data_IF_436981811948
#
_entry.id   IF_436981811948
#
_cell.length_a   1.000
_cell.length_b   1.000
_cell.length_c   1.000
_cell.angle_alpha   90.00
_cell.angle_beta   90.00
_cell.angle_gamma   90.00
#
_symmetry.space_group_name_H-M   'P 1'
#
loop_
_entity.id
_entity.type
_entity.pdbx_description
1 polymer ?
2 non-polymer ?
3 non-polymer ?
4 water ?
#
# COMPACT_ATOMS: atom_id res chain seq x y z
N UNK A 21 3.31 0.76 10.73
CA UNK A 21 2.88 -0.64 11.03
C UNK A 21 2.96 -0.81 12.54
N UNK A 22 1.87 -1.26 13.14
CA UNK A 22 1.79 -1.48 14.58
C UNK A 22 1.79 -2.98 14.89
N UNK A 23 2.68 -3.39 15.79
CA UNK A 23 2.74 -4.79 16.22
C UNK A 23 3.38 -5.75 15.24
N UNK A 24 4.16 -5.23 14.31
CA UNK A 24 4.81 -6.09 13.35
C UNK A 24 6.24 -6.33 13.74
N UNK A 25 7.05 -6.68 12.75
CA UNK A 25 8.46 -6.97 12.96
C UNK A 25 9.18 -6.28 11.81
N UNK A 26 10.47 -6.01 11.97
CA UNK A 26 11.21 -5.35 10.92
C UNK A 26 11.35 -6.30 9.74
N UNK A 27 11.00 -5.83 8.55
CA UNK A 27 11.14 -6.66 7.35
C UNK A 27 12.62 -6.94 7.13
N UNK A 28 12.93 -8.11 6.57
CA UNK A 28 14.32 -8.41 6.23
C UNK A 28 14.58 -7.44 5.09
N UNK A 29 15.77 -6.82 5.05
CA UNK A 29 16.11 -5.88 4.00
C UNK A 29 15.89 -6.38 2.58
N UNK A 30 15.11 -5.63 1.82
CA UNK A 30 14.82 -5.95 0.42
C UNK A 30 13.94 -7.19 0.23
N UNK A 31 13.27 -7.62 1.29
CA UNK A 31 12.39 -8.77 1.18
C UNK A 31 11.03 -8.37 0.55
N UNK A 32 10.77 -7.07 0.43
CA UNK A 32 9.55 -6.55 -0.18
C UNK A 32 10.06 -5.56 -1.23
N UNK A 33 10.73 -6.08 -2.29
CA UNK A 33 11.30 -5.25 -3.35
C UNK A 33 10.39 -4.39 -4.21
N UNK A 34 9.08 -4.59 -4.10
CA UNK A 34 8.10 -3.79 -4.85
C UNK A 34 7.70 -2.55 -4.04
N UNK A 35 8.05 -2.53 -2.75
CA UNK A 35 7.69 -1.42 -1.86
C UNK A 35 8.41 -0.12 -2.22
N UNK A 36 7.65 0.96 -2.39
CA UNK A 36 8.28 2.24 -2.69
C UNK A 36 7.85 3.28 -1.66
N UNK A 37 8.66 4.31 -1.50
CA UNK A 37 8.34 5.42 -0.61
C UNK A 37 8.05 6.62 -1.50
N UNK A 38 6.92 7.28 -1.26
CA UNK A 38 6.57 8.49 -2.01
C UNK A 38 7.10 9.59 -1.11
N UNK A 39 7.94 10.43 -1.70
CA UNK A 39 8.62 11.50 -1.00
C UNK A 39 8.34 12.89 -1.59
N UNK A 40 8.07 13.84 -0.71
CA UNK A 40 7.81 15.23 -1.07
C UNK A 40 8.49 15.95 0.09
N UNK A 41 9.82 15.87 0.10
CA UNK A 41 10.61 16.43 1.17
C UNK A 41 10.83 15.32 2.18
N UNK A 42 9.72 14.75 2.65
CA UNK A 42 9.73 13.65 3.60
C UNK A 42 8.83 12.57 3.05
N UNK A 43 9.02 11.35 3.56
CA UNK A 43 8.17 10.23 3.17
C UNK A 43 6.76 10.62 3.60
N UNK A 44 5.75 10.40 2.74
CA UNK A 44 4.39 10.72 3.15
C UNK A 44 3.39 9.60 2.85
N UNK A 45 3.77 8.66 1.99
CA UNK A 45 2.91 7.53 1.64
C UNK A 45 3.75 6.43 1.02
N UNK A 46 3.20 5.22 1.04
CA UNK A 46 3.85 4.09 0.44
C UNK A 46 3.27 3.90 -0.95
N UNK A 47 3.70 2.85 -1.63
CA UNK A 47 3.21 2.52 -2.97
C UNK A 47 3.81 1.19 -3.37
N UNK A 48 3.43 0.69 -4.54
CA UNK A 48 3.93 -0.59 -5.03
C UNK A 48 4.33 -0.52 -6.51
N UNK A 49 5.51 -1.03 -6.82
CA UNK A 49 5.96 -1.06 -8.21
C UNK A 49 5.26 -2.23 -8.88
N UNK A 50 4.55 -1.96 -9.98
CA UNK A 50 3.86 -3.03 -10.69
C UNK A 50 4.54 -3.41 -12.00
N UNK A 51 5.40 -2.53 -12.48
CA UNK A 51 6.21 -2.75 -13.69
C UNK A 51 7.31 -1.69 -13.71
N UNK A 52 8.19 -1.69 -14.70
CA UNK A 52 9.29 -0.72 -14.68
C UNK A 52 8.91 0.76 -14.79
N UNK A 53 7.69 1.05 -15.25
CA UNK A 53 7.28 2.44 -15.40
C UNK A 53 6.13 2.86 -14.51
N UNK A 54 5.50 1.91 -13.83
CA UNK A 54 4.33 2.26 -13.03
C UNK A 54 4.31 1.84 -11.58
N UNK A 55 3.72 2.72 -10.75
CA UNK A 55 3.56 2.51 -9.33
C UNK A 55 2.07 2.68 -8.96
N UNK A 56 1.56 1.80 -8.11
CA UNK A 56 0.19 1.90 -7.65
C UNK A 56 0.21 2.42 -6.20
N UNK A 57 -0.66 3.38 -5.89
CA UNK A 57 -0.73 3.93 -4.53
C UNK A 57 -2.19 4.30 -4.25
N UNK A 58 -2.43 4.99 -3.13
CA UNK A 58 -3.78 5.41 -2.74
C UNK A 58 -4.07 6.78 -3.30
N UNK A 59 -5.27 6.96 -3.84
CA UNK A 59 -5.67 8.26 -4.39
C UNK A 59 -5.64 9.39 -3.35
N UNK A 60 -5.88 9.08 -2.07
CA UNK A 60 -5.84 10.14 -1.05
C UNK A 60 -4.41 10.68 -0.86
N UNK A 61 -3.42 9.96 -1.38
CA UNK A 61 -2.02 10.40 -1.28
C UNK A 61 -1.63 11.33 -2.44
N UNK A 62 -2.57 11.58 -3.35
CA UNK A 62 -2.33 12.40 -4.53
C UNK A 62 -1.56 13.72 -4.35
N UNK A 63 -0.68 13.96 -5.31
CA UNK A 63 0.12 15.18 -5.47
C UNK A 63 0.40 15.18 -6.96
N UNK A 64 0.45 16.36 -7.58
CA UNK A 64 0.68 16.47 -9.00
C UNK A 64 2.05 15.95 -9.43
N UNK A 65 3.00 15.99 -8.50
CA UNK A 65 4.35 15.52 -8.79
C UNK A 65 4.91 14.94 -7.49
N UNK A 66 5.58 13.80 -7.58
CA UNK A 66 6.18 13.15 -6.41
C UNK A 66 7.48 12.49 -6.80
N UNK A 67 8.34 12.24 -5.83
CA UNK A 67 9.59 11.54 -6.06
C UNK A 67 9.38 10.12 -5.51
N UNK A 68 9.57 9.13 -6.37
CA UNK A 68 9.41 7.74 -5.99
C UNK A 68 10.78 7.22 -5.59
N UNK A 69 10.88 6.68 -4.38
CA UNK A 69 12.13 6.12 -3.89
C UNK A 69 12.02 4.61 -3.81
N UNK A 70 12.82 3.94 -4.62
CA UNK A 70 12.84 2.48 -4.69
C UNK A 70 14.13 1.93 -4.11
N UNK A 71 14.13 0.64 -3.76
CA UNK A 71 15.31 0.00 -3.21
C UNK A 71 15.65 0.49 -1.81
N UNK A 72 14.64 0.86 -1.04
CA UNK A 72 14.85 1.38 0.30
C UNK A 72 14.64 0.38 1.43
N UNK A 73 15.39 0.53 2.51
CA UNK A 73 15.11 -0.27 3.70
C UNK A 73 14.98 0.77 4.81
N UNK A 74 16.07 1.48 5.07
CA UNK A 74 16.09 2.56 6.06
C UNK A 74 15.98 3.82 5.22
N UNK A 75 14.86 4.53 5.33
CA UNK A 75 14.64 5.73 4.54
C UNK A 75 15.43 6.98 4.94
N UNK A 76 16.17 6.90 6.04
CA UNK A 76 16.98 8.03 6.50
C UNK A 76 18.47 7.81 6.26
N UNK A 77 18.86 6.64 5.78
CA UNK A 77 20.26 6.32 5.53
C UNK A 77 20.49 5.81 4.11
N UNK A 78 21.56 6.28 3.47
CA UNK A 78 21.88 5.82 2.11
C UNK A 78 22.51 4.43 2.19
N UNK A 79 21.88 3.48 1.51
CA UNK A 79 22.32 2.10 1.50
C UNK A 79 22.97 1.68 0.18
N UNK A 80 22.91 2.57 -0.81
CA UNK A 80 23.50 2.30 -2.11
C UNK A 80 22.58 1.54 -3.06
N UNK A 81 21.42 1.11 -2.56
CA UNK A 81 20.45 0.35 -3.36
C UNK A 81 19.30 1.19 -3.89
N UNK A 82 19.23 2.44 -3.46
CA UNK A 82 18.13 3.32 -3.83
C UNK A 82 18.16 3.87 -5.24
N UNK A 83 16.97 4.08 -5.79
CA UNK A 83 16.79 4.71 -7.10
C UNK A 83 15.72 5.76 -6.81
N UNK A 84 16.03 7.03 -7.02
CA UNK A 84 15.07 8.10 -6.80
C UNK A 84 14.61 8.57 -8.18
N UNK A 85 13.32 8.42 -8.47
CA UNK A 85 12.81 8.79 -9.78
C UNK A 85 11.59 9.68 -9.64
N UNK A 86 11.56 10.79 -10.36
CA UNK A 86 10.41 11.69 -10.28
C UNK A 86 9.28 11.15 -11.16
N UNK A 87 8.04 11.51 -10.82
CA UNK A 87 6.89 11.07 -11.58
C UNK A 87 6.70 11.87 -12.88
N UNK A 88 6.07 11.26 -13.87
CA UNK A 88 5.76 11.90 -15.15
C UNK A 88 4.26 12.21 -15.19
N UNK A 89 3.46 11.33 -14.60
CA UNK A 89 1.99 11.49 -14.56
C UNK A 89 1.47 10.85 -13.26
N UNK A 90 0.48 11.48 -12.62
CA UNK A 90 -0.13 10.95 -11.40
C UNK A 90 -1.62 10.92 -11.75
N UNK A 91 -2.19 9.72 -11.79
CA UNK A 91 -3.58 9.56 -12.18
C UNK A 91 -4.45 8.89 -11.13
N UNK A 92 -5.36 9.67 -10.55
CA UNK A 92 -6.30 9.17 -9.53
C UNK A 92 -7.39 8.43 -10.27
N UNK A 93 -8.01 7.45 -9.61
CA UNK A 93 -9.10 6.73 -10.25
C UNK A 93 -10.18 7.78 -10.51
N UNK A 94 -10.80 7.75 -11.70
CA UNK A 94 -11.84 8.71 -12.06
C UNK A 94 -12.98 8.86 -11.05
N UNK A 95 -13.27 7.79 -10.31
CA UNK A 95 -14.35 7.87 -9.32
C UNK A 95 -13.91 7.99 -7.87
N UNK A 96 -12.67 8.42 -7.65
CA UNK A 96 -12.18 8.59 -6.29
C UNK A 96 -13.09 9.65 -5.64
N UNK A 97 -13.47 9.41 -4.39
CA UNK A 97 -14.32 10.35 -3.68
C UNK A 97 -13.67 10.71 -2.36
N UNK A 98 -13.38 11.98 -2.16
CA UNK A 98 -12.76 12.43 -0.92
C UNK A 98 -13.74 12.46 0.25
N UNK A 99 -15.04 12.41 -0.05
CA UNK A 99 -16.07 12.44 0.99
C UNK A 99 -16.08 11.12 1.78
N UNK A 100 -15.88 10.02 1.09
CA UNK A 100 -15.90 8.72 1.78
C UNK A 100 -14.69 7.85 1.52
N UNK A 101 -13.68 8.43 0.88
CA UNK A 101 -12.45 7.70 0.55
C UNK A 101 -12.74 6.45 -0.31
N UNK A 102 -13.70 6.56 -1.24
CA UNK A 102 -14.04 5.42 -2.08
C UNK A 102 -13.15 5.41 -3.31
N UNK A 103 -12.90 4.22 -3.86
CA UNK A 103 -12.05 4.03 -5.05
C UNK A 103 -10.72 4.72 -4.81
N UNK A 104 -10.12 4.38 -3.67
CA UNK A 104 -8.87 4.95 -3.21
C UNK A 104 -7.65 4.30 -3.86
N UNK A 105 -7.51 4.51 -5.15
CA UNK A 105 -6.39 3.92 -5.89
C UNK A 105 -5.91 4.93 -6.93
N UNK A 106 -4.60 4.95 -7.14
CA UNK A 106 -3.99 5.90 -8.06
C UNK A 106 -2.78 5.27 -8.72
N UNK A 107 -2.48 5.72 -9.94
CA UNK A 107 -1.33 5.26 -10.70
C UNK A 107 -0.33 6.39 -10.86
N UNK A 108 0.95 6.07 -10.77
CA UNK A 108 2.01 7.06 -10.93
C UNK A 108 2.96 6.55 -12.01
N UNK A 109 3.11 7.30 -13.09
CA UNK A 109 4.03 6.90 -14.15
C UNK A 109 5.39 7.49 -13.82
N UNK A 110 6.44 6.68 -13.93
CA UNK A 110 7.79 7.16 -13.66
C UNK A 110 8.35 7.86 -14.89
N UNK A 111 9.07 8.96 -14.70
CA UNK A 111 9.65 9.72 -15.82
C UNK A 111 10.74 8.95 -16.54
N UNK A 112 11.32 7.98 -15.84
CA UNK A 112 12.37 7.14 -16.40
C UNK A 112 12.06 5.76 -15.84
N UNK A 113 12.26 4.71 -16.62
CA UNK A 113 11.99 3.35 -16.14
C UNK A 113 12.89 3.02 -14.96
N UNK A 114 12.40 2.22 -14.02
CA UNK A 114 13.23 1.83 -12.89
C UNK A 114 14.09 0.67 -13.38
N UNK A 115 15.28 0.53 -12.80
CA UNK A 115 16.17 -0.57 -13.15
C UNK A 115 15.83 -1.72 -12.22
N UNK A 116 15.33 -2.82 -12.77
CA UNK A 116 14.97 -3.97 -11.95
C UNK A 116 16.25 -4.72 -11.59
N UNK A 117 16.38 -5.09 -10.32
CA UNK A 117 17.56 -5.78 -9.85
C UNK A 117 17.24 -6.48 -8.54
N UNK A 118 18.26 -6.77 -7.73
CA UNK A 118 18.06 -7.46 -6.46
C UNK A 118 17.21 -6.69 -5.46
N UNK A 119 17.28 -5.37 -5.52
CA UNK A 119 16.57 -4.52 -4.57
C UNK A 119 15.26 -3.95 -5.07
N UNK A 120 15.01 -4.04 -6.37
CA UNK A 120 13.82 -3.46 -6.98
C UNK A 120 13.19 -4.47 -7.93
N UNK A 121 11.98 -4.92 -7.58
CA UNK A 121 11.24 -5.88 -8.38
C UNK A 121 9.76 -5.55 -8.26
N UNK A 122 9.01 -5.70 -9.36
CA UNK A 122 7.56 -5.41 -9.36
C UNK A 122 6.76 -6.54 -8.72
N UNK A 123 5.56 -6.22 -8.26
CA UNK A 123 4.66 -7.23 -7.71
C UNK A 123 3.53 -7.45 -8.75
N UNK A 124 3.10 -8.70 -8.90
CA UNK A 124 2.05 -9.05 -9.84
C UNK A 124 0.65 -8.55 -9.45
N UNK A 125 -0.14 -8.14 -10.43
CA UNK A 125 -1.50 -7.70 -10.17
C UNK A 125 -2.31 -9.00 -9.95
N UNK A 126 -3.39 -8.93 -9.16
CA UNK A 126 -4.21 -10.12 -8.88
C UNK A 126 -4.92 -10.76 -10.06
N UNK A 127 -4.90 -12.08 -10.11
CA UNK A 127 -5.58 -12.79 -11.18
C UNK A 127 -7.03 -12.97 -10.76
N UNK A 128 -7.27 -12.85 -9.46
CA UNK A 128 -8.61 -12.97 -8.91
C UNK A 128 -8.64 -12.40 -7.50
N UNK A 129 -9.83 -12.23 -6.94
CA UNK A 129 -9.97 -11.68 -5.60
C UNK A 129 -9.71 -12.75 -4.55
N UNK A 130 -8.86 -12.42 -3.58
CA UNK A 130 -8.52 -13.34 -2.51
C UNK A 130 -9.70 -13.47 -1.55
N UNK A 131 -10.06 -14.72 -1.20
CA UNK A 131 -11.18 -14.92 -0.28
C UNK A 131 -10.83 -14.60 1.17
N UNK A 132 -11.87 -14.47 1.99
CA UNK A 132 -11.69 -14.19 3.41
C UNK A 132 -10.83 -15.29 4.01
N UNK A 133 -9.95 -14.91 4.93
CA UNK A 133 -9.11 -15.89 5.56
C UNK A 133 -7.74 -15.99 4.93
N UNK A 134 -7.58 -15.46 3.73
CA UNK A 134 -6.29 -15.49 3.04
C UNK A 134 -5.29 -14.66 3.85
N UNK A 135 -4.10 -15.22 4.09
CA UNK A 135 -3.04 -14.52 4.84
C UNK A 135 -2.25 -13.63 3.88
N UNK A 136 -1.97 -12.41 4.30
CA UNK A 136 -1.26 -11.44 3.48
C UNK A 136 -0.17 -10.73 4.29
N UNK A 137 0.67 -9.99 3.57
CA UNK A 137 1.71 -9.19 4.20
C UNK A 137 1.40 -7.73 3.88
N UNK A 138 1.49 -6.87 4.88
CA UNK A 138 1.34 -5.42 4.68
C UNK A 138 2.67 -4.85 5.24
N UNK A 139 3.20 -3.81 4.60
CA UNK A 139 4.45 -3.21 5.03
C UNK A 139 4.44 -1.69 4.85
N UNK A 140 5.33 -1.01 5.55
CA UNK A 140 5.40 0.44 5.42
C UNK A 140 6.29 1.10 6.46
N UNK A 141 6.47 2.40 6.29
CA UNK A 141 7.28 3.25 7.18
C UNK A 141 6.38 4.20 8.00
N UNK A 142 5.14 3.80 8.24
CA UNK A 142 4.21 4.63 8.99
C UNK A 142 4.34 4.54 10.50
N UNK A 143 3.43 5.21 11.21
CA UNK A 143 3.42 5.21 12.67
C UNK A 143 3.50 3.78 13.20
N UNK A 144 4.34 3.55 14.21
CA UNK A 144 4.49 2.23 14.82
C UNK A 144 3.84 2.22 16.21
N UNK A 145 3.66 3.40 16.79
CA UNK A 145 3.07 3.55 18.13
C UNK A 145 3.84 2.71 19.16
N UNK A 146 5.15 2.63 18.99
CA UNK A 146 5.98 1.85 19.87
C UNK A 146 7.33 2.52 19.99
N UNK A 147 7.97 2.32 21.13
CA UNK A 147 9.29 2.88 21.41
C UNK A 147 10.42 2.02 20.84
N UNK A 148 10.16 0.74 20.67
CA UNK A 148 11.16 -0.18 20.13
C UNK A 148 11.22 -0.18 18.60
N UNK A 149 10.05 -0.16 17.97
CA UNK A 149 9.95 -0.17 16.51
C UNK A 149 10.32 1.15 15.86
N UNK A 150 11.47 1.16 15.19
CA UNK A 150 11.99 2.32 14.47
C UNK A 150 11.28 2.39 13.11
N UNK A 151 10.38 3.34 12.95
CA UNK A 151 9.62 3.48 11.70
C UNK A 151 10.47 3.84 10.50
N UNK A 152 11.75 4.15 10.70
CA UNK A 152 12.62 4.48 9.56
C UNK A 152 13.03 3.25 8.79
N UNK A 153 12.92 2.10 9.45
CA UNK A 153 13.26 0.82 8.83
C UNK A 153 11.94 0.18 8.43
N UNK A 154 11.86 -0.35 7.22
CA UNK A 154 10.64 -0.99 6.73
C UNK A 154 10.09 -2.05 7.70
N UNK A 155 8.83 -1.89 8.08
CA UNK A 155 8.14 -2.79 9.01
C UNK A 155 7.18 -3.69 8.24
N UNK A 156 7.04 -4.93 8.73
CA UNK A 156 6.20 -5.95 8.09
C UNK A 156 5.19 -6.52 9.06
N UNK A 157 4.06 -6.95 8.51
CA UNK A 157 2.99 -7.51 9.34
C UNK A 157 2.15 -8.50 8.52
N UNK A 158 1.82 -9.63 9.12
CA UNK A 158 0.98 -10.61 8.44
C UNK A 158 -0.45 -10.40 8.93
N UNK A 159 -1.39 -10.20 8.01
CA UNK A 159 -2.79 -9.98 8.35
C UNK A 159 -3.73 -10.77 7.45
N UNK A 160 -4.80 -11.34 8.02
CA UNK A 160 -5.76 -12.10 7.21
C UNK A 160 -6.88 -11.20 6.66
N UNK A 161 -7.41 -11.55 5.49
CA UNK A 161 -8.52 -10.81 4.89
C UNK A 161 -9.80 -11.18 5.68
N UNK A 162 -10.59 -10.18 6.06
CA UNK A 162 -11.82 -10.46 6.79
C UNK A 162 -13.00 -10.55 5.82
N UNK A 163 -14.08 -11.16 6.29
CA UNK A 163 -15.26 -11.31 5.47
C UNK A 163 -15.95 -9.95 5.39
N UNK A 164 -16.74 -9.75 4.36
CA UNK A 164 -17.49 -8.51 4.19
C UNK A 164 -18.38 -8.32 5.41
N UNK A 165 -18.99 -9.41 5.87
CA UNK A 165 -19.85 -9.39 7.03
C UNK A 165 -19.14 -8.78 8.27
N UNK A 166 -17.92 -9.22 8.52
CA UNK A 166 -17.15 -8.70 9.65
C UNK A 166 -16.78 -7.25 9.40
N UNK A 167 -16.45 -6.93 8.16
CA UNK A 167 -16.06 -5.57 7.79
C UNK A 167 -17.23 -4.59 7.93
N UNK A 168 -18.39 -5.00 7.44
CA UNK A 168 -19.56 -4.14 7.55
C UNK A 168 -20.01 -4.02 9.00
N UNK A 169 -19.83 -5.08 9.78
CA UNK A 169 -20.18 -5.05 11.20
C UNK A 169 -19.35 -3.98 11.93
N UNK A 170 -18.08 -3.87 11.56
CA UNK A 170 -17.18 -2.89 12.17
C UNK A 170 -17.47 -1.44 11.74
N UNK A 171 -17.78 -1.26 10.46
CA UNK A 171 -18.03 0.05 9.87
C UNK A 171 -19.33 0.00 9.06
N UNK A 172 -20.47 -0.06 9.77
CA UNK A 172 -21.83 -0.14 9.21
C UNK A 172 -22.12 0.88 8.14
N UNK A 173 -22.39 0.37 6.94
CA UNK A 173 -22.72 1.23 5.81
C UNK A 173 -21.62 2.05 5.21
N UNK A 174 -20.37 1.78 5.58
CA UNK A 174 -19.25 2.54 5.05
C UNK A 174 -18.37 1.75 4.07
N UNK A 175 -18.65 0.46 3.94
CA UNK A 175 -17.85 -0.41 3.08
C UNK A 175 -18.49 -0.60 1.71
N UNK A 176 -17.80 -0.10 0.68
CA UNK A 176 -18.31 -0.23 -0.68
C UNK A 176 -17.68 -1.46 -1.33
N UNK A 177 -18.04 -1.70 -2.58
CA UNK A 177 -17.51 -2.83 -3.33
C UNK A 177 -15.99 -2.69 -3.57
N UNK A 178 -15.46 -1.47 -3.46
CA UNK A 178 -14.04 -1.19 -3.68
C UNK A 178 -13.16 -1.26 -2.42
N UNK A 179 -13.72 -1.79 -1.34
CA UNK A 179 -13.00 -1.89 -0.07
C UNK A 179 -13.10 -3.26 0.57
N UNK A 180 -12.08 -3.63 1.36
CA UNK A 180 -12.13 -4.85 2.13
C UNK A 180 -11.40 -4.58 3.43
N UNK A 181 -11.71 -5.35 4.46
CA UNK A 181 -11.04 -5.20 5.75
C UNK A 181 -10.02 -6.32 5.89
N UNK A 182 -8.94 -6.06 6.63
CA UNK A 182 -7.93 -7.07 6.88
C UNK A 182 -7.28 -6.71 8.20
N UNK A 183 -6.89 -7.71 8.98
CA UNK A 183 -6.30 -7.43 10.28
C UNK A 183 -6.92 -8.31 11.34
N UNK A 184 -7.02 -7.80 12.56
CA UNK A 184 -7.56 -8.58 13.67
C UNK A 184 -8.60 -7.77 14.43
N UNK A 185 -9.80 -8.32 14.60
CA UNK A 185 -10.83 -7.60 15.33
C UNK A 185 -10.44 -7.37 16.78
N UNK A 186 -9.54 -8.20 17.30
CA UNK A 186 -9.05 -8.07 18.68
C UNK A 186 -8.04 -6.93 18.86
N UNK A 187 -7.60 -6.33 17.76
CA UNK A 187 -6.63 -5.25 17.82
C UNK A 187 -5.18 -5.69 18.00
N UNK A 188 -4.31 -4.70 18.25
CA UNK A 188 -2.89 -4.93 18.48
C UNK A 188 -1.94 -5.00 17.30
N UNK A 189 -2.47 -5.29 16.11
CA UNK A 189 -1.66 -5.42 14.92
C UNK A 189 -2.42 -4.74 13.81
N UNK A 190 -1.80 -3.80 13.10
CA UNK A 190 -2.53 -3.07 12.07
C UNK A 190 -1.62 -2.11 11.29
N UNK A 191 -2.08 -1.61 10.16
CA UNK A 191 -1.33 -0.60 9.43
C UNK A 191 -1.72 0.72 10.11
N UNK A 192 -1.05 1.81 9.75
CA UNK A 192 -1.35 3.10 10.39
C UNK A 192 -0.95 4.24 9.45
N UNK A 193 -1.18 5.50 9.84
CA UNK A 193 -0.82 6.62 8.97
C UNK A 193 0.66 6.58 8.59
N UNK A 194 0.95 6.87 7.32
CA UNK A 194 2.32 6.78 6.84
C UNK A 194 2.49 5.48 6.06
N UNK A 195 1.65 4.49 6.35
CA UNK A 195 1.65 3.22 5.62
C UNK A 195 0.73 3.36 4.41
N UNK A 196 -0.17 4.34 4.47
CA UNK A 196 -1.15 4.64 3.42
C UNK A 196 -0.55 4.56 2.02
N UNK A 197 -1.29 3.92 1.10
CA UNK A 197 -0.85 3.76 -0.26
C UNK A 197 0.00 2.52 -0.48
N UNK A 198 0.47 1.93 0.63
CA UNK A 198 1.31 0.75 0.58
C UNK A 198 0.68 -0.54 0.15
N UNK A 199 1.48 -1.60 -0.02
CA UNK A 199 0.99 -2.91 -0.44
C UNK A 199 0.44 -3.90 0.58
N UNK A 200 -0.49 -4.72 0.11
CA UNK A 200 -1.05 -5.83 0.88
C UNK A 200 -0.89 -6.93 -0.17
N UNK A 201 0.05 -7.82 0.08
CA UNK A 201 0.39 -8.88 -0.85
C UNK A 201 0.01 -10.26 -0.31
N UNK A 202 -0.72 -11.02 -1.11
CA UNK A 202 -1.15 -12.35 -0.72
C UNK A 202 -0.92 -13.27 -1.90
N UNK A 203 -0.25 -14.40 -1.64
CA UNK A 203 0.07 -15.37 -2.68
C UNK A 203 0.83 -14.75 -3.83
N UNK A 204 1.72 -13.82 -3.51
CA UNK A 204 2.54 -13.18 -4.51
C UNK A 204 1.87 -12.12 -5.37
N UNK A 205 0.67 -11.70 -5.00
CA UNK A 205 -0.05 -10.69 -5.80
C UNK A 205 -0.53 -9.53 -4.96
N UNK A 206 -0.59 -8.36 -5.59
CA UNK A 206 -1.06 -7.15 -4.92
C UNK A 206 -2.58 -7.19 -4.79
N UNK A 207 -3.08 -7.47 -3.58
CA UNK A 207 -4.54 -7.53 -3.37
C UNK A 207 -5.12 -6.25 -2.77
N UNK A 208 -4.31 -5.50 -2.04
CA UNK A 208 -4.83 -4.28 -1.44
C UNK A 208 -3.88 -3.10 -1.40
N UNK A 209 -4.44 -1.93 -1.14
CA UNK A 209 -3.67 -0.70 -1.02
C UNK A 209 -4.11 -0.13 0.33
N UNK A 210 -3.16 0.20 1.20
CA UNK A 210 -3.51 0.74 2.53
C UNK A 210 -4.36 1.99 2.33
N UNK A 211 -5.57 1.99 2.89
CA UNK A 211 -6.48 3.10 2.68
C UNK A 211 -6.92 3.87 3.92
N UNK A 212 -7.69 3.26 4.81
CA UNK A 212 -8.16 3.98 6.00
C UNK A 212 -8.57 3.06 7.16
N UNK A 213 -9.03 3.68 8.25
CA UNK A 213 -9.49 2.94 9.41
C UNK A 213 -9.74 3.91 10.56
N UNK A 214 -10.27 3.41 11.67
CA UNK A 214 -10.50 4.25 12.83
C UNK A 214 -9.33 3.93 13.75
N UNK A 215 -8.43 4.89 13.91
CA UNK A 215 -7.26 4.69 14.75
C UNK A 215 -6.36 3.63 14.15
N UNK A 216 -5.52 3.02 14.98
CA UNK A 216 -4.62 1.97 14.53
C UNK A 216 -4.51 0.92 15.62
N UNK A 217 -4.76 -0.33 15.23
CA UNK A 217 -4.69 -1.47 16.12
C UNK A 217 -5.73 -1.47 17.25
N UNK A 218 -6.78 -0.67 17.11
CA UNK A 218 -7.82 -0.66 18.14
C UNK A 218 -8.77 -1.84 17.93
N UNK A 219 -9.15 -2.54 19.01
CA UNK A 219 -10.06 -3.66 18.82
C UNK A 219 -11.38 -3.22 18.18
N UNK A 220 -11.93 -4.05 17.30
CA UNK A 220 -13.17 -3.74 16.64
C UNK A 220 -13.04 -2.78 15.49
N UNK A 221 -11.83 -2.27 15.25
CA UNK A 221 -11.57 -1.31 14.16
C UNK A 221 -10.42 -1.78 13.24
N UNK A 222 -10.68 -2.77 12.36
CA UNK A 222 -9.65 -3.30 11.45
C UNK A 222 -9.31 -2.32 10.33
N UNK A 223 -8.17 -2.53 9.68
CA UNK A 223 -7.79 -1.66 8.59
C UNK A 223 -8.67 -1.89 7.38
N UNK A 224 -8.85 -0.84 6.57
CA UNK A 224 -9.65 -0.92 5.36
C UNK A 224 -8.70 -0.69 4.21
N UNK A 225 -8.79 -1.54 3.19
CA UNK A 225 -7.90 -1.51 2.05
C UNK A 225 -8.64 -1.41 0.73
N UNK A 226 -8.02 -0.76 -0.26
CA UNK A 226 -8.63 -0.65 -1.59
C UNK A 226 -8.54 -2.03 -2.23
N UNK A 227 -9.66 -2.50 -2.75
CA UNK A 227 -9.74 -3.83 -3.37
C UNK A 227 -9.20 -3.83 -4.80
N UNK A 228 -7.89 -4.04 -4.94
CA UNK A 228 -7.22 -4.03 -6.23
C UNK A 228 -7.82 -4.95 -7.31
N UNK A 229 -8.26 -6.14 -6.91
CA UNK A 229 -8.79 -7.10 -7.87
C UNK A 229 -9.95 -6.64 -8.74
N UNK A 230 -10.70 -5.62 -8.31
CA UNK A 230 -11.80 -5.14 -9.14
C UNK A 230 -11.37 -3.98 -10.06
N UNK A 231 -10.11 -3.59 -10.01
CA UNK A 231 -9.59 -2.49 -10.83
C UNK A 231 -8.65 -2.93 -11.95
N UNK A 232 -8.51 -4.24 -12.13
CA UNK A 232 -7.61 -4.75 -13.16
C UNK A 232 -7.78 -4.13 -14.54
N UNK A 233 -9.03 -3.92 -14.95
CA UNK A 233 -9.28 -3.33 -16.25
C UNK A 233 -8.85 -1.86 -16.31
N UNK A 234 -9.13 -1.10 -15.26
CA UNK A 234 -8.75 0.31 -15.23
C UNK A 234 -7.21 0.40 -15.21
N UNK A 235 -6.60 -0.46 -14.41
CA UNK A 235 -5.15 -0.47 -14.27
C UNK A 235 -4.44 -0.80 -15.58
N UNK A 236 -4.82 -1.91 -16.20
CA UNK A 236 -4.19 -2.33 -17.45
C UNK A 236 -4.42 -1.33 -18.58
N UNK A 237 -5.64 -0.78 -18.66
CA UNK A 237 -5.98 0.21 -19.68
C UNK A 237 -5.14 1.46 -19.51
N UNK A 238 -5.12 1.99 -18.30
CA UNK A 238 -4.37 3.19 -17.99
C UNK A 238 -2.87 3.03 -18.23
N UNK A 239 -2.34 1.85 -17.98
CA UNK A 239 -0.92 1.60 -18.16
C UNK A 239 -0.50 1.34 -19.61
N UNK A 240 -1.26 1.88 -20.56
CA UNK A 240 -0.95 1.70 -21.97
C UNK A 240 -1.33 2.94 -22.78
N UNK A 241 -2.34 3.67 -22.32
CA UNK A 241 -2.79 4.88 -22.97
C UNK A 241 -2.03 6.12 -22.49
N UNK A 242 -1.27 5.94 -21.42
CA UNK A 242 -0.49 7.03 -20.83
C UNK A 242 0.99 6.68 -20.82
#
# INVERSE_FOLDING_TARGET
MISLVFVLLIGAAFATEDDKIVGGYECKPYSQPHQVSLNSGYHFCGGSLVNENWVVSAAHCYKSRVEVRLGEHNIKVTEGSEQFISSSRVIRHPNYSSYNIDNDIMLIKLSKPATLNTYVQPVALPTSCAPAGTMCTVSGWGNTMSSTADSNKLQCLNIPILSYSDCNNSYPGMITNAMFCAGYLEGGKDSCQGDSGGPVVCNGELQGVVSWGYGCAEPGNPGVYAKVCIFNDWLTSTMASY
#
